data_IF_441742189353
#
_entry.id   IF_441742189353
#
_cell.length_a   1.000
_cell.length_b   1.000
_cell.length_c   1.000
_cell.angle_alpha   90.00
_cell.angle_beta   90.00
_cell.angle_gamma   90.00
#
_symmetry.space_group_name_H-M   'P 1'
#
loop_
_entity.id
_entity.type
_entity.pdbx_description
1 polymer ?
#
# COMPACT_ATOMS: atom_id res chain seq x y z
N UNK A 1 2.87 0.32 6.94
CA UNK A 1 1.52 1.30 7.76
C UNK A 1 2.04 2.67 7.92
N UNK A 2 2.80 3.13 7.92
CA UNK A 2 3.04 4.10 8.37
C UNK A 2 2.32 5.51 7.29
N UNK A 3 2.90 5.17 6.10
CA UNK A 3 2.34 5.70 5.04
C UNK A 3 0.76 6.05 5.18
N UNK A 4 0.20 4.67 5.07
CA UNK A 4 -1.19 4.48 5.15
C UNK A 4 -1.58 5.67 6.64
N UNK A 5 -0.51 6.04 7.39
CA UNK A 5 -1.42 6.69 8.39
C UNK A 5 -0.96 8.19 8.55
N UNK A 6 -0.26 7.81 7.63
CA UNK A 6 0.54 9.53 7.38
C UNK A 6 -0.57 10.14 6.47
N UNK A 7 -1.18 9.15 5.22
CA UNK A 7 -1.46 9.83 4.00
C UNK A 7 -3.54 9.70 4.45
N UNK A 8 -3.69 9.20 6.10
CA UNK A 8 -5.05 9.61 6.61
C UNK A 8 -5.60 8.59 5.70
N UNK A 9 -4.99 7.07 4.85
CA UNK A 9 -6.01 6.48 5.03
C UNK A 9 -6.30 5.13 6.10
N UNK A 10 -5.60 5.11 6.75
CA UNK A 10 -5.76 4.60 8.11
C UNK A 10 -6.02 5.45 8.95
N UNK A 11 -6.58 5.06 10.50
CA UNK A 11 -6.92 5.91 11.61
C UNK A 11 -6.35 4.46 12.54
N UNK A 12 -5.28 4.73 13.29
CA UNK A 12 -5.26 4.04 14.53
C UNK A 12 -6.16 3.57 15.54
N UNK A 13 -7.56 4.55 15.59
CA UNK A 13 -8.94 4.03 16.13
C UNK A 13 -9.56 3.07 15.64
N UNK A 14 -9.62 3.26 13.85
CA UNK A 14 -10.29 1.94 13.02
C UNK A 14 -9.77 0.74 13.62
N UNK A 15 -8.40 0.37 14.31
CA UNK A 15 -7.62 -1.11 14.74
C UNK A 15 -8.44 -1.41 16.37
N UNK A 16 -9.30 -0.62 16.68
CA UNK A 16 -9.66 -0.58 18.29
C UNK A 16 -11.20 -1.07 18.63
N UNK A 17 -11.94 -1.17 17.61
CA UNK A 17 -12.97 -1.23 17.96
C UNK A 17 -13.92 -1.92 16.67
N UNK A 18 -15.01 -3.65 17.44
CA UNK A 18 -15.78 -3.86 16.58
C UNK A 18 -16.74 -2.93 15.84
N UNK A 19 -16.42 -2.51 14.53
CA UNK A 19 -17.40 -1.61 14.12
C UNK A 19 -16.75 -0.74 13.08
N UNK A 20 -15.89 -0.84 13.21
CA UNK A 20 -14.94 0.37 12.25
C UNK A 20 -14.21 -0.48 11.16
N UNK A 21 -14.57 -0.13 9.76
CA UNK A 21 -14.25 -1.22 8.53
C UNK A 21 -12.61 -0.56 8.89
N UNK A 22 -11.33 -2.10 8.72
CA UNK A 22 -10.21 -1.64 8.68
C UNK A 22 -9.63 -1.29 7.04
N UNK A 23 -8.88 -0.46 6.89
CA UNK A 23 -8.53 -0.26 5.31
C UNK A 23 -7.45 -0.98 5.13
N UNK A 24 -7.90 -2.46 5.08
CA UNK A 24 -6.90 -3.56 4.88
C UNK A 24 -5.74 -3.09 3.74
N UNK A 25 -6.50 -3.32 2.48
CA UNK A 25 -5.69 -3.02 1.43
C UNK A 25 -4.74 -1.51 1.70
N UNK A 26 -5.04 -0.46 2.17
CA UNK A 26 -3.88 0.54 2.25
C UNK A 26 -3.06 -0.06 3.67
N UNK A 27 -3.23 -0.99 4.59
CA UNK A 27 -2.36 -1.28 5.62
C UNK A 27 -1.34 -2.21 5.07
N UNK A 28 -1.68 -2.95 4.25
CA UNK A 28 -0.52 -4.21 3.47
C UNK A 28 -0.37 -3.29 2.44
N UNK A 29 -0.72 -2.10 2.03
CA UNK A 29 0.33 -1.45 1.06
C UNK A 29 1.21 -1.07 1.46
N UNK A 30 1.10 -0.47 2.73
CA UNK A 30 2.06 0.34 3.10
C UNK A 30 3.13 -0.47 3.95
N UNK A 31 2.29 -1.71 3.95
CA UNK A 31 3.66 -2.75 4.51
C UNK A 31 4.27 -3.46 4.17
N UNK A 32 4.18 -3.99 2.67
CA UNK A 32 4.79 -4.72 1.86
C UNK A 32 6.11 -3.34 1.16
N UNK A 33 5.60 -1.92 1.03
CA UNK A 33 5.93 -1.06 -0.32
C UNK A 33 6.57 -0.30 0.68
N UNK A 34 6.07 0.21 1.80
CA UNK A 34 6.62 1.16 2.92
C UNK A 34 8.10 1.15 3.08
N UNK A 35 8.65 0.00 3.52
CA UNK A 35 10.25 -0.15 3.80
C UNK A 35 10.97 0.55 2.30
N UNK A 36 10.25 -0.18 1.80
CA UNK A 36 11.49 0.27 0.24
C UNK A 36 11.54 1.93 0.06
N UNK A 37 10.83 2.69 0.94
CA UNK A 37 11.02 4.56 1.11
C UNK A 37 11.88 4.69 1.73
N UNK A 38 12.88 3.46 2.69
CA UNK A 38 14.02 3.90 3.65
C UNK A 38 15.17 3.27 3.29
N UNK A 39 14.99 2.67 1.56
CA UNK A 39 16.06 1.70 1.63
C UNK A 39 17.04 2.71 0.78
N UNK A 40 18.57 2.63 0.56
CA UNK A 40 19.54 2.98 -0.17
C UNK A 40 18.87 3.14 -1.95
N UNK A 41 19.06 4.37 -2.43
CA UNK A 41 18.91 3.84 -4.11
C UNK A 41 19.35 2.54 -4.67
N UNK A 42 20.02 2.08 -4.40
CA UNK A 42 20.65 0.89 -4.92
C UNK A 42 19.78 -0.82 -4.34
N UNK A 43 19.52 -0.19 -2.88
CA UNK A 43 18.69 -1.74 -2.43
C UNK A 43 17.34 -1.55 -2.72
N UNK A 44 16.56 0.25 -3.20
CA UNK A 44 15.43 -0.03 -3.72
C UNK A 44 15.23 -0.66 -4.85
N UNK A 45 16.29 0.02 -5.79
CA UNK A 45 16.58 -0.71 -7.31
C UNK A 45 16.45 -2.20 -6.86
N UNK A 46 17.03 -2.63 -6.28
CA UNK A 46 17.26 -4.42 -6.12
C UNK A 46 16.03 -4.77 -6.22
N UNK A 47 15.12 -4.43 -4.59
CA UNK A 47 14.15 -4.85 -4.19
C UNK A 47 13.17 -4.77 -5.52
N UNK A 48 12.80 -3.51 -6.22
CA UNK A 48 11.78 -3.45 -7.15
C UNK A 48 12.41 -4.31 -8.70
N UNK A 49 13.35 -4.68 -8.96
CA UNK A 49 13.84 -5.84 -9.91
C UNK A 49 13.32 -7.17 -8.66
N UNK A 50 13.29 -7.55 -7.65
CA UNK A 50 12.60 -8.34 -7.06
C UNK A 50 11.54 -8.95 -7.65
N UNK A 51 10.53 -7.65 -7.38
CA UNK A 51 8.95 -7.39 -7.53
C UNK A 51 8.81 -7.71 -8.87
N UNK A 52 9.71 -7.22 -9.85
CA UNK A 52 9.22 -7.29 -11.19
C UNK A 52 9.52 -8.63 -11.87
N UNK A 53 10.27 -9.36 -11.22
CA UNK A 53 10.86 -11.04 -11.23
C UNK A 53 9.90 -11.76 -10.57
N UNK A 54 9.52 -11.35 -9.65
CA UNK A 54 8.42 -12.63 -9.01
C UNK A 54 7.09 -12.03 -9.56
N UNK A 55 6.70 -10.75 -10.17
CA UNK A 55 5.50 -10.92 -10.80
C UNK A 55 5.44 -10.87 -12.45
N UNK A 56 6.62 -11.52 -13.02
CA UNK A 56 7.04 -11.66 -14.34
C UNK A 56 6.47 -10.43 -15.10
N UNK A 57 6.80 -9.27 -14.69
CA UNK A 57 6.38 -8.11 -15.24
C UNK A 57 7.93 -7.33 -15.95
N UNK A 58 7.72 -7.15 -17.11
CA UNK A 58 9.35 -6.34 -17.73
C UNK A 58 9.80 -5.38 -16.77
N UNK A 59 11.25 -6.03 -16.30
CA UNK A 59 12.00 -4.88 -15.98
C UNK A 59 12.50 -3.77 -16.32
N UNK A 60 12.51 -2.41 -16.24
CA UNK A 60 13.12 -1.24 -16.42
C UNK A 60 14.40 -1.50 -16.74
N UNK A 61 14.87 -0.52 -17.85
CA UNK A 61 16.38 -0.70 -18.46
C UNK A 61 17.17 0.24 -17.11
N UNK A 62 16.28 1.12 -16.64
CA UNK A 62 16.98 2.12 -15.57
C UNK A 62 18.36 1.51 -14.71
N UNK A 63 19.32 2.51 -14.62
CA UNK A 63 20.21 2.10 -13.00
C UNK A 63 20.23 3.19 -12.40
N UNK A 64 19.28 4.15 -12.74
CA UNK A 64 19.22 5.27 -11.79
C UNK A 64 17.69 5.07 -10.92
N UNK A 65 17.92 5.76 -9.40
CA UNK A 65 16.25 5.59 -8.50
C UNK A 65 15.51 5.42 -8.61
N UNK A 66 14.85 4.52 -8.16
CA UNK A 66 12.66 4.28 -8.57
C UNK A 66 12.73 5.35 -7.24
N UNK A 67 11.25 6.12 -7.85
CA UNK A 67 10.27 7.21 -7.39
C UNK A 67 9.14 6.17 -6.55
N UNK A 68 9.00 6.50 -5.27
CA UNK A 68 7.47 5.77 -4.71
C UNK A 68 6.25 6.91 -4.89
N UNK A 69 5.06 6.34 -4.83
CA UNK A 69 4.36 7.49 -4.90
C UNK A 69 3.04 6.95 -4.45
N UNK A 70 2.39 6.77 -2.71
CA UNK A 70 1.04 6.38 -2.56
C UNK A 70 0.47 6.94 -2.41
N UNK A 71 -0.88 6.32 -3.02
CA UNK A 71 -1.87 7.01 -3.19
C UNK A 71 -1.71 8.05 -4.16
N UNK A 72 -1.36 8.39 -5.17
CA UNK A 72 -1.19 9.55 -6.16
C UNK A 72 -2.33 9.91 -7.00
N UNK A 73 -3.32 11.20 -6.65
CA UNK A 73 -4.41 11.75 -7.64
C UNK A 73 -3.64 11.94 -8.64
N UNK A 74 -3.99 10.80 -9.76
CA UNK A 74 -3.38 11.05 -11.16
C UNK A 74 -4.36 12.06 -12.55
N UNK A 75 -4.45 12.80 -12.51
CA UNK A 75 -5.55 13.72 -13.36
C UNK A 75 -6.04 12.97 -14.40
N UNK A 76 -7.17 12.92 -15.07
CA UNK A 76 -8.02 12.46 -15.73
C UNK A 76 -7.96 13.46 -16.88
N UNK A 77 -7.49 13.56 -18.47
CA UNK A 77 -7.48 14.08 -19.28
C UNK A 77 -9.02 14.93 -19.38
N UNK A 78 -9.85 14.15 -19.26
CA UNK A 78 -11.44 14.50 -19.88
C UNK A 78 -12.78 15.00 -19.39
N UNK A 79 -12.19 15.89 -18.19
CA UNK A 79 -12.70 16.48 -17.51
C UNK A 79 -13.00 17.89 -17.12
N UNK A 80 -12.75 18.57 -18.36
CA UNK A 80 -12.26 20.14 -18.21
C UNK A 80 -12.84 21.27 -16.91
N UNK A 81 -13.98 20.45 -16.75
CA UNK A 81 -14.82 21.28 -15.74
C UNK A 81 -15.26 20.59 -14.37
N UNK A 82 -14.15 19.59 -13.69
CA UNK A 82 -13.94 18.71 -12.31
C UNK A 82 -12.56 18.36 -12.94
N UNK A 83 -11.79 18.90 -12.09
CA UNK A 83 -10.60 17.57 -11.64
C UNK A 83 -10.88 16.46 -11.06
N UNK A 84 -11.27 15.55 -12.19
CA UNK A 84 -11.36 14.04 -12.15
C UNK A 84 -9.83 13.45 -11.59
N UNK A 85 -9.83 12.98 -10.45
CA UNK A 85 -8.72 11.92 -10.37
C UNK A 85 -9.20 10.89 -10.27
N UNK A 86 -7.72 9.91 -10.44
CA UNK A 86 -8.05 8.57 -10.26
C UNK A 86 -6.63 8.12 -9.74
N UNK A 87 -6.91 7.46 -8.25
CA UNK A 87 -5.97 7.37 -7.46
C UNK A 87 -5.18 5.30 -7.05
N UNK A 88 -4.63 4.85 -7.54
CA UNK A 88 -3.59 3.52 -7.56
C UNK A 88 -3.31 3.50 -6.52
N UNK A 89 -2.89 2.50 -5.65
CA UNK A 89 -2.48 2.13 -4.80
C UNK A 89 -0.77 2.41 -4.40
N UNK A 90 -0.24 2.56 -5.28
CA UNK A 90 1.37 2.81 -5.68
C UNK A 90 1.66 3.14 -7.24
N UNK A 91 2.47 3.61 -7.14
CA UNK A 91 2.71 4.09 -9.02
C UNK A 91 4.70 4.05 -8.27
N UNK A 92 5.60 3.37 -8.98
CA UNK A 92 6.84 3.66 -8.96
C UNK A 92 7.31 3.75 -10.17
N UNK A 93 8.21 5.41 -10.28
CA UNK A 93 9.03 5.61 -11.61
C UNK A 93 10.25 5.11 -11.65
N UNK A 94 10.77 5.00 -12.66
CA UNK A 94 12.46 4.84 -12.52
C UNK A 94 13.07 6.08 -13.11
N UNK A 95 14.28 6.25 -13.55
CA UNK A 95 14.80 7.34 -13.28
C UNK A 95 14.87 7.54 -15.27
N UNK A 96 14.54 6.71 -15.36
CA UNK A 96 14.46 6.87 -17.13
C UNK A 96 12.71 7.54 -17.40
N UNK A 97 11.47 7.39 -16.68
CA UNK A 97 10.43 7.33 -16.52
C UNK A 97 9.59 6.10 -16.83
N UNK A 98 10.18 4.98 -16.74
CA UNK A 98 9.12 3.92 -17.28
C UNK A 98 7.93 4.09 -15.58
N UNK A 99 7.16 3.46 -16.17
CA UNK A 99 6.33 3.94 -15.06
C UNK A 99 5.76 2.05 -14.43
N UNK A 100 5.45 1.89 -13.18
CA UNK A 100 4.55 0.25 -12.45
C UNK A 100 3.74 1.13 -11.82
N UNK A 101 2.56 0.86 -12.14
CA UNK A 101 0.60 1.24 -11.85
C UNK A 101 0.80 0.27 -10.87
N UNK A 102 0.29 0.22 -9.52
CA UNK A 102 -0.09 -1.19 -8.69
C UNK A 102 -1.65 -1.24 -8.22
N UNK A 103 -2.42 -1.25 -8.56
CA UNK A 103 -3.39 -1.70 -8.16
C UNK A 103 -3.62 -3.04 -7.01
N UNK A 104 -4.15 -2.69 -5.89
CA UNK A 104 -4.20 -3.63 -4.53
C UNK A 104 -5.46 -4.15 -4.18
N UNK A 105 -6.34 -5.55 -4.56
CA UNK A 105 -7.33 -5.68 -3.86
C UNK A 105 -7.58 -7.22 -2.71
N UNK A 106 -8.04 -6.81 -1.59
CA UNK A 106 -8.31 -7.48 -0.57
C UNK A 106 -9.19 -8.12 -0.69
N UNK A 107 -10.09 -8.58 -1.56
CA UNK A 107 -11.49 -9.23 -1.38
C UNK A 107 -12.26 -8.06 -1.65
N UNK A 108 -12.17 -7.46 -1.95
CA UNK A 108 -13.07 -6.21 -2.09
C UNK A 108 -12.91 -5.74 -3.97
N UNK A 109 -14.53 -5.88 -4.54
CA UNK A 109 -14.26 -5.44 -5.92
C UNK A 109 -14.00 -4.48 -6.25
N UNK A 110 -13.20 -4.57 -7.84
CA UNK A 110 -12.86 -3.35 -8.34
C UNK A 110 -13.99 -2.24 -8.65
N UNK A 111 -13.69 -0.90 -8.17
CA UNK A 111 -14.78 -0.30 -8.97
C UNK A 111 -15.06 -0.07 -10.25
N UNK A 112 -15.73 0.58 -11.12
CA UNK A 112 -16.33 0.50 -12.17
C UNK A 112 -14.88 1.59 -13.08
N UNK A 113 -14.73 0.61 -14.52
CA UNK A 113 -13.19 1.49 -14.82
C UNK A 113 -12.18 1.76 -14.35
N UNK A 114 -11.99 1.14 -12.89
CA UNK A 114 -10.96 1.91 -12.20
C UNK A 114 -9.47 1.34 -12.81
N UNK A 115 -9.30 0.73 -13.32
CA UNK A 115 -7.86 0.44 -13.88
C UNK A 115 -7.66 0.90 -14.98
N UNK A 116 -9.01 1.27 -16.23
CA UNK A 116 -8.90 1.59 -17.26
C UNK A 116 -8.48 3.11 -16.83
N UNK A 117 -9.55 4.15 -15.87
CA UNK A 117 -8.70 5.18 -15.53
C UNK A 117 -7.66 5.57 -15.12
N UNK A 118 -7.14 4.45 -14.34
CA UNK A 118 -6.06 4.77 -14.00
C UNK A 118 -4.31 4.41 -15.70
N UNK A 119 -5.15 3.54 -16.62
CA UNK A 119 -4.02 3.50 -17.17
C UNK A 119 -4.35 4.41 -17.87
N UNK A 120 -5.84 5.61 -18.35
CA UNK A 120 -6.01 6.67 -19.14
C UNK A 120 -5.30 8.12 -18.93
N UNK A 121 -4.76 7.92 -17.46
CA UNK A 121 -4.40 9.28 -16.31
C UNK A 121 -2.61 9.28 -17.44
N UNK A 122 -2.05 8.00 -17.57
CA UNK A 122 -0.92 8.43 -17.94
C UNK A 122 -0.96 8.87 -19.26
N UNK A 123 0.20 9.86 -19.67
CA UNK A 123 0.80 10.33 -20.91
C UNK A 123 0.98 9.39 -21.81
N UNK A 124 0.54 9.63 -23.25
CA UNK A 124 0.99 8.41 -23.87
C UNK A 124 2.29 8.33 -24.18
N UNK A 125 3.60 8.74 -23.53
CA UNK A 125 4.65 8.37 -23.35
C UNK A 125 5.05 7.60 -22.59
N UNK A 126 4.14 7.74 -21.25
CA UNK A 126 4.82 6.59 -19.90
C UNK A 126 4.07 5.61 -20.97
N UNK A 127 2.99 5.28 -21.10
CA UNK A 127 2.23 3.96 -21.43
C UNK A 127 3.05 3.15 -21.85
N UNK A 128 3.92 3.49 -23.32
CA UNK A 128 4.41 2.62 -23.98
C UNK A 128 5.71 2.05 -23.27
N UNK A 129 6.05 2.27 -22.15
CA UNK A 129 7.02 1.95 -21.16
C UNK A 129 6.67 1.51 -19.82
N UNK A 130 5.31 1.98 -19.76
CA UNK A 130 4.61 1.18 -18.49
C UNK A 130 4.18 -0.25 -18.29
N UNK A 131 4.08 -0.32 -17.38
CA UNK A 131 3.11 -1.89 -16.99
C UNK A 131 2.09 -1.26 -15.94
N UNK A 132 1.28 -1.90 -15.79
CA UNK A 132 -0.36 -2.11 -14.87
C UNK A 132 -0.11 -3.78 -13.88
N UNK A 133 -0.11 -3.76 -12.97
CA UNK A 133 -0.22 -4.61 -12.27
C UNK A 133 -1.19 -4.87 -11.15
N UNK A 134 -2.42 -5.81 -11.62
CA UNK A 134 -3.38 -5.63 -10.48
C UNK A 134 -3.00 -7.03 -9.19
N UNK A 135 -2.62 -6.55 -7.86
CA UNK A 135 -2.33 -7.47 -7.19
C UNK A 135 -3.84 -8.19 -6.08
N UNK A 136 -4.11 -9.69 -6.01
CA UNK A 136 -5.11 -10.18 -5.65
C UNK A 136 -5.38 -11.21 -5.10
N UNK A 137 -6.20 -11.45 -4.14
CA UNK A 137 -6.25 -12.97 -3.29
C UNK A 137 -6.52 -14.06 -4.43
N UNK A 138 -7.52 -13.94 -4.93
CA UNK A 138 -8.13 -14.96 -5.83
C UNK A 138 -8.31 -14.08 -7.41
N UNK A 139 -7.34 -14.54 -8.38
CA UNK A 139 -7.08 -13.63 -9.57
C UNK A 139 -8.37 -14.34 -10.64
N UNK A 140 -9.27 -15.11 -10.41
CA UNK A 140 -10.69 -15.40 -11.22
C UNK A 140 -11.69 -14.50 -10.90
N UNK A 141 -11.52 -13.73 -9.65
CA UNK A 141 -12.68 -12.86 -9.21
C UNK A 141 -12.67 -11.65 -9.84
N UNK A 142 -11.23 -11.25 -11.02
CA UNK A 142 -11.62 -10.15 -11.56
C UNK A 142 -11.37 -10.10 -13.30
N UNK A 143 -11.28 -11.49 -13.18
CA UNK A 143 -11.56 -11.51 -14.79
C UNK A 143 -12.21 -10.51 -15.65
N UNK A 144 -13.37 -10.95 -15.78
CA UNK A 144 -14.36 -10.03 -16.02
C UNK A 144 -14.49 -8.84 -16.30
N UNK A 145 -13.67 -8.05 -14.90
CA UNK A 145 -13.42 -6.82 -14.94
C UNK A 145 -12.55 -6.19 -15.55
N UNK A 146 -11.22 -7.04 -15.83
CA UNK A 146 -10.65 -6.55 -16.72
C UNK A 146 -10.50 -6.70 -18.31
N UNK A 147 -11.59 -7.20 -18.47
CA UNK A 147 -11.64 -7.62 -19.44
C UNK A 147 -12.51 -6.63 -20.29
N UNK A 148 -13.72 -6.25 -19.52
CA UNK A 148 -14.30 -5.06 -19.68
C UNK A 148 -13.35 -3.52 -19.66
N UNK A 149 -12.38 -3.71 -18.94
CA UNK A 149 -11.54 -2.46 -18.74
C UNK A 149 -10.74 -2.80 -20.52
N UNK A 150 -10.38 -3.86 -20.43
CA UNK A 150 -9.22 -3.82 -21.42
C UNK A 150 -10.09 -3.67 -22.95
N UNK A 151 -11.95 -3.65 -22.97
CA UNK A 151 -12.48 -3.58 -24.25
C UNK A 151 -12.61 -2.04 -24.14
N UNK A 152 -13.09 -1.52 -23.35
CA UNK A 152 -12.76 0.26 -23.01
C UNK A 152 -11.97 0.98 -23.68
N UNK A 153 -10.98 0.62 -23.38
CA UNK A 153 -9.25 0.77 -23.62
C UNK A 153 -9.72 0.68 -25.01
N UNK A 154 -9.42 -0.38 -25.70
CA UNK A 154 -9.37 -0.90 -27.12
C UNK A 154 -10.32 0.21 -27.95
N UNK A 155 -11.88 0.02 -27.80
CA UNK A 155 -12.20 1.60 -27.83
C UNK A 155 -11.99 3.15 -28.22
N UNK A 156 -11.17 3.40 -26.92
CA UNK A 156 -10.67 4.56 -26.96
C UNK A 156 -9.12 4.67 -27.54
N UNK A 157 -8.42 3.59 -28.79
CA UNK A 157 -7.61 3.64 -29.07
C UNK A 157 -6.41 3.54 -28.11
N UNK A 158 -6.71 2.92 -26.89
CA UNK A 158 -5.10 3.01 -25.80
C UNK A 158 -4.97 1.86 -25.85
N UNK A 159 -4.98 0.48 -26.80
CA UNK A 159 -4.63 -0.80 -27.18
C UNK A 159 -3.42 -1.06 -27.47
N UNK A 160 -2.45 -1.38 -27.29
CA UNK A 160 -2.23 -3.14 -26.16
C UNK A 160 -2.69 -2.46 -25.39
N UNK A 161 -3.78 -2.59 -24.42
CA UNK A 161 -3.54 -2.88 -22.72
C UNK A 161 -3.85 -4.19 -22.49
N UNK A 162 -2.46 -4.66 -21.48
CA UNK A 162 -3.16 -5.94 -20.91
C UNK A 162 -2.09 -6.11 -19.24
N UNK A 163 -3.09 -5.68 -18.32
CA UNK A 163 -2.60 -5.54 -16.84
C UNK A 163 -2.20 -7.34 -16.29
N UNK A 164 -1.13 -7.20 -15.45
CA UNK A 164 -0.45 -8.17 -14.90
C UNK A 164 -1.20 -8.79 -13.68
N UNK A 165 -2.19 -9.59 -13.55
CA UNK A 165 -2.88 -10.27 -12.82
C UNK A 165 -2.13 -10.80 -11.84
N UNK A 166 -2.06 -10.60 -10.63
CA UNK A 166 -1.19 -11.53 -9.58
C UNK A 166 -1.93 -12.28 -8.51
N UNK A 167 -1.52 -12.99 -7.64
CA UNK A 167 -2.26 -13.53 -6.90
C UNK A 167 -0.72 -12.92 -5.72
N UNK A 168 -1.86 -12.44 -4.42
CA UNK A 168 -0.53 -12.10 -3.24
C UNK A 168 0.52 -12.99 -2.85
N UNK A 169 -0.10 -14.07 -2.77
CA UNK A 169 1.17 -15.62 -3.06
C UNK A 169 2.36 -15.47 -3.86
N UNK A 170 2.17 -14.91 -4.99
CA UNK A 170 3.47 -14.48 -6.03
C UNK A 170 4.55 -13.33 -4.88
N UNK A 171 4.37 -13.06 -4.03
CA UNK A 171 5.11 -12.66 -2.97
C UNK A 171 6.02 -13.35 -2.67
N UNK A 172 5.27 -14.28 -1.85
CA UNK A 172 6.10 -15.75 -1.34
C UNK A 172 7.64 -15.90 -2.05
N UNK A 173 7.74 -16.29 -3.70
CA UNK A 173 8.87 -16.23 -4.22
C UNK A 173 9.67 -14.91 -3.95
N UNK A 174 9.49 -13.85 -3.63
CA UNK A 174 10.52 -12.60 -3.22
C UNK A 174 11.87 -13.04 -2.50
N UNK A 175 12.02 -14.07 -1.78
CA UNK A 175 13.11 -14.13 -1.15
C UNK A 175 13.79 -15.05 -2.27
N UNK A 176 13.96 -15.76 -3.23
CA UNK A 176 14.11 -16.31 -4.02
C UNK A 176 15.17 -15.46 -5.26
N UNK A 177 14.10 -14.27 -5.59
CA UNK A 177 14.12 -13.15 -6.55
C UNK A 177 15.63 -12.43 -5.37
N UNK A 178 15.34 -12.47 -4.23
CA UNK A 178 15.94 -11.67 -3.42
C UNK A 178 17.45 -12.27 -3.38
N UNK A 179 17.51 -13.20 -3.46
CA UNK A 179 18.66 -14.43 -3.58
C UNK A 179 19.61 -14.28 -5.05
N UNK A 180 18.57 -14.24 -6.11
CA UNK A 180 19.32 -13.89 -7.39
C UNK A 180 19.54 -12.96 -7.52
N UNK A 181 19.40 -11.78 -7.25
CA UNK A 181 19.87 -10.06 -7.72
C UNK A 181 20.99 -9.63 -6.80
N UNK A 182 21.56 -10.16 -5.84
CA UNK A 182 22.79 -9.80 -4.91
C UNK A 182 22.84 -10.21 -3.69
N UNK A 183 23.75 -9.60 -2.82
CA UNK A 183 24.04 -9.88 -1.50
C UNK A 183 23.16 -8.81 -0.36
N UNK A 184 22.34 -7.94 -1.01
CA UNK A 184 21.61 -6.69 0.14
C UNK A 184 21.36 -7.48 1.10
N UNK A 185 21.63 -7.56 2.10
CA UNK A 185 20.95 -7.66 3.64
C UNK A 185 20.00 -6.76 3.69
N UNK A 186 19.36 -5.70 3.28
CA UNK A 186 18.07 -5.00 3.60
C UNK A 186 17.16 -5.55 2.52
N UNK A 187 17.55 -5.67 1.88
CA UNK A 187 16.60 -6.48 0.59
C UNK A 187 16.15 -7.67 0.98
N UNK A 188 17.08 -8.94 1.14
CA UNK A 188 16.86 -9.85 1.57
C UNK A 188 15.57 -9.61 3.07
N UNK A 189 15.73 -9.06 4.39
CA UNK A 189 15.25 -8.68 5.22
C UNK A 189 13.95 -8.60 4.67
N UNK A 190 13.67 -7.46 3.66
CA UNK A 190 12.63 -7.19 3.45
C UNK A 190 11.62 -8.37 2.77
N UNK A 191 12.09 -8.84 1.58
CA UNK A 191 11.78 -10.01 0.61
C UNK A 191 11.42 -11.28 1.94
N UNK A 192 12.09 -11.36 2.55
CA UNK A 192 11.75 -12.57 3.81
C UNK A 192 10.58 -12.28 4.70
N UNK A 193 10.89 -10.73 5.10
CA UNK A 193 9.60 -10.59 5.48
C UNK A 193 8.34 -10.34 5.32
N UNK A 194 7.90 -9.99 3.79
CA UNK A 194 6.85 -9.89 2.81
C UNK A 194 6.09 -11.29 2.91
N UNK A 195 7.09 -12.41 2.75
CA UNK A 195 7.16 -13.89 2.38
C UNK A 195 6.48 -14.10 3.72
N UNK A 196 7.06 -13.63 4.57
CA UNK A 196 6.14 -14.06 6.15
C UNK A 196 4.94 -13.64 6.26
N UNK A 197 4.78 -12.24 5.83
CA UNK A 197 3.81 -11.81 6.11
C UNK A 197 2.66 -12.33 5.60
N UNK A 198 2.87 -12.95 3.54
CA UNK A 198 1.56 -13.33 3.08
C UNK A 198 1.39 -14.67 3.32
N UNK A 199 2.70 -15.30 3.62
CA UNK A 199 2.58 -16.91 4.77
C UNK A 199 1.59 -17.05 5.61
N UNK A 200 1.48 -15.64 6.38
CA UNK A 200 0.69 -16.04 7.78
C UNK A 200 -1.27 -15.85 7.18
N UNK A 201 -1.70 -14.98 6.00
CA UNK A 201 -2.20 -14.71 5.52
C UNK A 201 -4.22 -15.74 6.17
N UNK A 202 -3.41 -17.06 6.35
CA UNK A 202 -5.03 -17.79 6.42
C UNK A 202 -5.30 -17.21 7.97
N UNK A 203 -4.32 -16.24 8.89
CA UNK A 203 -4.61 -16.16 9.52
C UNK A 203 -4.61 -14.70 10.02
N UNK A 204 -4.88 -13.69 9.23
CA UNK A 204 -5.46 -12.41 9.02
C UNK A 204 -6.85 -11.80 9.86
N UNK A 205 -7.18 -12.25 11.23
CA UNK A 205 -7.60 -11.33 12.01
C UNK A 205 -6.03 -10.60 12.33
N UNK A 206 -6.56 -8.93 11.21
CA UNK A 206 -5.48 -7.66 11.45
C UNK A 206 -5.94 -6.93 12.94
N UNK A 207 -6.20 -7.64 13.49
CA UNK A 207 -5.95 -6.81 15.27
C UNK A 207 -4.62 -6.44 15.48
N UNK A 208 -3.63 -6.94 14.66
CA UNK A 208 -2.51 -6.84 15.02
C UNK A 208 -2.08 -6.82 16.25
N UNK A 209 -2.60 -6.38 17.50
CA UNK A 209 -2.23 -6.40 18.83
C UNK A 209 -2.63 -7.59 19.41
N UNK A 210 -2.76 -8.75 18.82
CA UNK A 210 -2.89 -10.07 19.28
C UNK A 210 -1.38 -11.07 19.20
N UNK A 211 -0.63 -10.80 18.36
CA UNK A 211 0.91 -10.99 17.86
C UNK A 211 2.06 -9.98 18.47
N UNK A 212 1.74 -9.03 18.34
CA UNK A 212 2.58 -8.13 19.77
C UNK A 212 2.32 -8.45 21.08
N UNK A 213 2.99 -9.20 21.74
CA UNK A 213 2.90 -10.03 23.13
C UNK A 213 2.61 -8.73 24.29
N UNK A 214 2.25 -7.75 23.91
CA UNK A 214 1.40 -6.90 24.78
C UNK A 214 0.30 -7.33 25.62
N UNK A 215 0.18 -8.00 26.69
CA UNK A 215 -0.11 -7.65 28.08
C UNK A 215 -0.93 -7.12 27.96
N UNK A 216 -2.40 -6.96 27.96
CA UNK A 216 -3.57 -5.94 28.22
C UNK A 216 -2.73 -5.37 29.27
N UNK A 217 -2.12 -3.80 29.55
CA UNK A 217 -1.84 -3.40 30.15
C UNK A 217 -2.66 -2.87 31.59
N UNK A 218 -3.24 -4.29 32.18
CA UNK A 218 -4.22 -3.44 33.33
C UNK A 218 -3.28 -3.55 34.49
N UNK A 219 -3.65 -1.80 34.40
CA UNK A 219 -2.91 -1.42 35.51
C UNK A 219 -1.82 -1.36 35.88
N UNK A 220 -0.64 -0.24 34.63
CA UNK A 220 0.49 0.61 34.65
C UNK A 220 -0.17 1.79 35.68
N UNK A 221 0.55 1.85 37.03
CA UNK A 221 0.31 2.88 37.62
C UNK A 221 1.17 3.91 36.76
N UNK A 222 0.17 5.22 36.53
CA UNK A 222 0.97 6.50 35.47
C UNK A 222 2.32 7.18 36.00
N UNK A 223 2.93 6.84 37.09
CA UNK A 223 4.06 7.27 37.70
C UNK A 223 4.98 7.99 36.87
N UNK A 224 5.30 7.56 35.17
CA UNK A 224 6.30 7.56 35.10
C UNK A 224 6.01 8.60 33.72
N UNK A 225 4.68 9.64 33.71
CA UNK A 225 4.41 10.54 32.86
C UNK A 225 4.18 11.83 33.18
N UNK A 226 5.48 12.14 34.18
CA UNK A 226 5.78 13.44 34.76
C UNK A 226 6.14 14.34 33.73
N UNK A 227 4.98 15.88 33.49
CA UNK A 227 5.37 16.54 32.46
C UNK A 227 6.54 17.50 32.96
N UNK A 228 7.25 17.40 31.94
CA UNK A 228 8.50 18.47 31.86
C UNK A 228 8.13 19.88 31.24
N UNK A 229 6.72 19.82 31.67
CA UNK A 229 6.20 21.36 31.72
C UNK A 229 6.38 22.42 33.46
N UNK A 230 7.42 22.89 33.79
CA UNK A 230 7.12 23.37 34.90
C UNK A 230 6.13 24.78 34.82
N UNK A 231 4.77 24.98 35.02
CA UNK A 231 3.85 26.01 35.19
C UNK A 231 2.73 25.63 36.59
N UNK A 232 3.28 26.27 37.30
CA UNK A 232 2.41 26.18 39.02
C UNK A 232 1.22 25.78 39.37
N UNK A 233 1.02 24.90 39.82
CA UNK A 233 -0.55 24.83 40.72
C UNK A 233 -1.54 26.04 41.23
N UNK A 234 -2.40 25.42 40.60
CA UNK A 234 -3.36 26.31 41.36
C UNK A 234 -4.96 25.21 41.42
N UNK A 235 -4.45 24.37 42.20
CA UNK A 235 -5.49 23.40 42.59
C UNK A 235 -6.59 23.70 44.08
N UNK A 236 -7.49 24.20 43.95
CA UNK A 236 -8.54 24.77 45.37
C UNK A 236 -10.19 24.20 45.12
N UNK A 237 -9.98 22.99 45.18
CA UNK A 237 -11.66 22.56 45.79
C UNK A 237 -13.29 23.03 44.90
N UNK A 238 -14.23 22.11 45.11
CA UNK A 238 -15.05 21.76 45.69
C UNK A 238 -15.33 20.33 45.39
N UNK A 239 -15.25 19.04 46.38
CA UNK A 239 -16.05 18.03 46.04
C UNK A 239 -17.32 18.52 47.10
N UNK A 240 -18.42 17.78 46.42
CA UNK A 240 -20.14 17.84 47.44
C UNK A 240 -20.64 18.83 47.36
N UNK A 241 -22.11 18.86 46.68
CA UNK A 241 -23.28 18.40 48.05
C UNK A 241 -24.37 18.27 47.32
N UNK A 242 -25.10 17.84 47.89
CA UNK A 242 -26.45 16.82 48.12
C UNK A 242 -27.51 16.91 47.30
N UNK A 243 -28.31 16.00 46.91
CA UNK A 243 -29.26 15.95 46.33
C UNK A 243 -30.34 16.59 47.25
N UNK A 244 -31.85 17.62 46.82
CA UNK A 244 -32.88 17.22 47.27
C UNK A 244 -33.34 18.52 46.38
N UNK A 245 -35.09 18.03 46.00
CA UNK A 245 -36.03 18.70 44.70
C UNK A 245 -35.68 18.61 43.33
#
# INVERSE_FOLDING_TARGET
>A
MLHALNGRKARLGAFRGAGTRVPIEDVVTSTIFGPLGFMSPEDRRTAVACLHEAFAIRQPSSTGDVQLRFWPRLPLAHDALRARYVEPDLVLTDADGAVLVIEIKWGAPLGKHELAAQWEALSPSERRRSSHLLLVHETEQYREAVEIDAALLERRGLSPWRPVVRSWRSLTALPLAAASQGRSEAVRLWATAVADLVRREHRFSMHGWDQIGLRAVEELDWRYVQPWFGVRSGVSELRGWWNDE
#
